data_IF_669980631436
#
_entry.id   IF_669980631436
#
_cell.length_a   1.000
_cell.length_b   1.000
_cell.length_c   1.000
_cell.angle_alpha   90.00
_cell.angle_beta   90.00
_cell.angle_gamma   90.00
#
_symmetry.space_group_name_H-M   'P 1'
#
loop_
_entity.id
_entity.type
_entity.pdbx_description
1 polymer ?
#
# COMPACT_ATOMS: atom_id res chain seq x y z
N UNK A 1 -35.76 -18.43 -8.94
CA UNK A 1 -35.83 -16.54 -8.81
C UNK A 1 -35.20 -16.19 -9.86
N UNK A 2 -36.30 -15.77 -10.71
CA UNK A 2 -35.90 -15.24 -12.22
C UNK A 2 -34.57 -14.22 -11.60
N UNK A 3 -33.50 -14.15 -12.10
CA UNK A 3 -32.61 -13.02 -11.89
C UNK A 3 -32.85 -12.26 -12.80
N UNK A 4 -33.53 -10.56 -12.17
CA UNK A 4 -33.78 -9.24 -12.69
C UNK A 4 -32.45 -8.85 -13.30
N UNK A 5 -32.20 -8.99 -14.80
CA UNK A 5 -30.94 -8.66 -15.00
C UNK A 5 -30.83 -7.02 -15.13
N UNK A 6 -30.27 -6.37 -14.28
CA UNK A 6 -29.91 -5.13 -14.17
C UNK A 6 -29.26 -4.56 -15.60
N UNK A 7 -29.54 -3.96 -16.44
CA UNK A 7 -28.86 -3.88 -18.31
C UNK A 7 -27.82 -3.04 -17.84
N UNK A 8 -27.13 -3.38 -18.77
CA UNK A 8 -25.56 -2.40 -18.40
C UNK A 8 -25.36 -1.49 -18.17
N UNK A 9 -26.35 -0.41 -19.09
CA UNK A 9 -26.31 0.97 -19.28
C UNK A 9 -26.38 1.40 -17.53
N UNK A 10 -27.76 0.51 -17.22
CA UNK A 10 -27.54 0.96 -15.54
C UNK A 10 -26.15 0.65 -14.39
N UNK A 11 -25.79 -0.35 -14.80
CA UNK A 11 -24.69 -0.65 -13.83
C UNK A 11 -23.59 0.02 -14.43
N UNK A 12 -23.47 0.94 -15.52
CA UNK A 12 -22.59 1.84 -15.87
C UNK A 12 -22.30 2.89 -14.03
N UNK A 13 -23.53 3.17 -14.36
CA UNK A 13 -24.22 4.34 -13.40
C UNK A 13 -24.06 3.89 -11.97
N UNK A 14 -23.99 2.73 -11.49
CA UNK A 14 -23.71 1.88 -10.37
C UNK A 14 -21.76 2.13 -9.43
N UNK A 15 -21.77 2.87 -8.94
CA UNK A 15 -20.47 2.51 -8.00
C UNK A 15 -21.03 1.66 -6.83
N UNK A 16 -19.70 0.76 -6.77
CA UNK A 16 -19.51 -0.28 -5.37
C UNK A 16 -18.51 0.61 -4.51
N UNK A 17 -17.87 0.52 -3.50
CA UNK A 17 -17.03 0.89 -2.79
C UNK A 17 -16.99 -0.16 -1.67
N UNK A 18 -15.40 -0.76 -1.89
CA UNK A 18 -14.92 -1.93 -0.53
C UNK A 18 -14.27 -1.14 0.31
N UNK A 19 -14.72 -1.19 1.48
CA UNK A 19 -13.88 -0.97 2.50
C UNK A 19 -13.55 -2.02 3.85
N UNK A 20 -12.78 -2.14 4.67
CA UNK A 20 -12.35 -2.93 5.59
C UNK A 20 -13.40 -1.83 6.75
N UNK A 21 -13.53 -2.68 7.71
CA UNK A 21 -14.42 -2.34 9.13
C UNK A 21 -14.11 -1.46 9.78
N UNK A 22 -12.20 -1.24 9.66
CA UNK A 22 -11.91 -0.17 10.74
C UNK A 22 -11.37 1.12 9.96
N UNK A 23 -12.33 1.26 9.17
CA UNK A 23 -12.20 2.39 8.28
C UNK A 23 -13.35 3.93 8.73
N UNK A 24 -12.66 5.10 8.89
CA UNK A 24 -13.31 6.22 8.58
C UNK A 24 -13.81 7.13 7.49
N UNK A 25 -14.72 7.15 6.99
CA UNK A 25 -14.75 8.25 6.02
C UNK A 25 -15.08 9.39 6.60
N UNK A 26 -14.52 10.59 5.59
CA UNK A 26 -15.20 11.93 5.87
C UNK A 26 -16.30 11.96 5.12
N UNK A 27 -17.31 13.15 5.66
CA UNK A 27 -18.58 13.42 5.67
C UNK A 27 -18.78 13.66 4.09
N UNK A 28 -17.57 14.04 3.19
CA UNK A 28 -18.03 14.48 1.99
C UNK A 28 -17.45 13.33 1.17
N UNK A 29 -16.98 12.14 1.60
CA UNK A 29 -16.42 10.51 0.48
C UNK A 29 -16.94 10.64 -0.42
N UNK A 30 -18.68 10.23 0.02
CA UNK A 30 -19.68 10.02 -1.71
C UNK A 30 -19.57 11.20 -2.62
N UNK A 31 -19.53 12.47 -2.28
CA UNK A 31 -19.69 13.80 -2.94
C UNK A 31 -18.79 13.81 -3.37
N UNK A 32 -17.48 13.59 -3.54
CA UNK A 32 -15.76 13.67 -3.68
C UNK A 32 -15.62 12.79 -4.90
N UNK A 33 -16.29 11.10 -4.25
CA UNK A 33 -16.70 9.95 -5.63
C UNK A 33 -17.57 10.68 -6.89
N UNK A 34 -18.79 11.27 -6.38
CA UNK A 34 -19.60 11.36 -7.35
C UNK A 34 -18.91 12.42 -7.97
N UNK A 35 -18.46 13.75 -8.05
CA UNK A 35 -17.45 14.58 -8.73
C UNK A 35 -16.81 14.30 -9.14
N UNK A 36 -15.68 13.28 -8.77
CA UNK A 36 -14.30 12.44 -9.84
C UNK A 36 -15.31 11.30 -10.71
N UNK A 37 -15.99 10.83 -10.78
CA UNK A 37 -16.88 9.85 -11.30
C UNK A 37 -17.35 10.79 -12.94
N UNK A 38 -18.10 11.81 -12.09
CA UNK A 38 -18.54 12.83 -13.38
C UNK A 38 -17.71 13.58 -13.98
N UNK A 39 -16.79 14.41 -13.33
CA UNK A 39 -15.56 14.56 -14.14
C UNK A 39 -14.93 13.83 -15.00
N UNK A 40 -14.87 12.65 -15.17
CA UNK A 40 -14.49 11.86 -15.89
C UNK A 40 -15.20 11.36 -17.00
N UNK A 41 -16.08 11.96 -16.90
CA UNK A 41 -17.42 11.43 -17.86
C UNK A 41 -18.09 10.28 -17.78
N UNK A 42 -17.93 9.56 -16.57
CA UNK A 42 -18.49 8.34 -15.89
C UNK A 42 -17.51 6.97 -17.01
N UNK A 43 -16.37 6.97 -16.68
CA UNK A 43 -15.66 5.97 -17.34
C UNK A 43 -16.02 4.45 -16.41
N UNK A 44 -16.66 3.93 -16.43
CA UNK A 44 -17.19 2.86 -16.00
C UNK A 44 -15.96 1.48 -15.69
N UNK A 45 -15.52 1.48 -17.18
CA UNK A 45 -14.82 0.27 -17.18
C UNK A 45 -13.29 0.44 -17.48
N UNK A 46 -12.32 2.02 -16.91
CA UNK A 46 -11.53 2.15 -17.31
C UNK A 46 -10.79 2.40 -16.36
N UNK A 47 -11.86 3.14 -14.96
CA UNK A 47 -11.50 4.01 -13.87
C UNK A 47 -11.75 3.45 -12.82
N UNK A 48 -10.75 3.04 -11.77
CA UNK A 48 -10.67 3.07 -10.49
C UNK A 48 -10.21 3.89 -9.34
N UNK A 49 -11.54 4.48 -8.09
CA UNK A 49 -11.55 5.43 -7.46
C UNK A 49 -10.75 4.88 -6.33
N UNK A 50 -10.03 5.49 -5.51
CA UNK A 50 -8.88 5.33 -4.57
C UNK A 50 -9.01 6.44 -3.77
N UNK A 51 -9.14 6.54 -2.66
CA UNK A 51 -8.63 7.90 -1.98
C UNK A 51 -7.28 7.68 -1.13
N UNK A 52 -6.26 8.01 -0.69
CA UNK A 52 -5.38 7.96 0.42
C UNK A 52 -5.72 7.43 1.69
N UNK A 53 -4.99 6.62 1.96
CA UNK A 53 -5.33 5.99 2.96
C UNK A 53 -4.34 6.29 4.29
N UNK A 54 -4.89 7.00 5.27
CA UNK A 54 -3.97 7.26 6.20
C UNK A 54 -4.29 6.71 7.58
N UNK A 55 -3.00 5.84 8.24
CA UNK A 55 -3.29 5.61 9.21
C UNK A 55 -2.97 5.95 10.69
N UNK A 56 -3.19 7.33 10.42
CA UNK A 56 -3.11 8.42 11.84
C UNK A 56 -4.64 7.91 13.28
N UNK A 57 -4.89 6.45 13.36
CA UNK A 57 -5.98 6.31 14.03
C UNK A 57 -5.56 5.91 15.54
N UNK A 58 -5.09 7.14 16.14
CA UNK A 58 -4.45 6.81 17.30
C UNK A 58 -2.68 5.64 17.18
N UNK A 59 -2.62 6.77 16.28
CA UNK A 59 -1.33 6.10 16.33
C UNK A 59 -0.46 6.34 17.24
N UNK A 60 -0.63 7.45 17.46
CA UNK A 60 0.44 8.22 18.91
C UNK A 60 0.76 7.78 20.20
N UNK A 61 -0.12 6.62 20.45
CA UNK A 61 -0.38 5.52 21.22
C UNK A 61 0.27 4.42 21.13
N UNK A 62 0.60 4.26 19.86
CA UNK A 62 1.09 2.96 19.74
C UNK A 62 2.73 3.12 19.74
N UNK A 63 3.32 1.57 19.27
CA UNK A 63 4.84 1.70 19.73
C UNK A 63 5.52 2.69 18.26
N UNK A 64 6.75 2.83 18.78
CA UNK A 64 7.68 3.65 17.60
C UNK A 64 7.26 2.59 16.21
N UNK A 65 7.85 1.37 16.25
CA UNK A 65 8.08 0.83 15.15
C UNK A 65 6.14 1.05 14.40
N UNK A 66 5.01 0.57 15.33
CA UNK A 66 3.90 0.75 14.20
C UNK A 66 3.73 1.71 13.59
N UNK A 67 3.83 3.07 14.59
CA UNK A 67 3.50 4.53 14.14
C UNK A 67 4.56 4.97 13.23
N UNK A 68 6.06 4.61 12.80
CA UNK A 68 6.67 4.72 11.72
C UNK A 68 6.53 4.06 10.06
N UNK A 69 5.96 2.59 9.79
CA UNK A 69 5.85 1.97 9.25
C UNK A 69 3.89 2.91 8.74
N UNK A 70 2.97 3.20 9.80
CA UNK A 70 2.14 3.72 9.29
C UNK A 70 2.03 5.23 8.62
N UNK A 71 2.97 5.48 8.90
CA UNK A 71 2.94 7.38 8.49
C UNK A 71 4.01 6.99 6.99
N UNK A 72 5.23 6.00 7.19
CA UNK A 72 5.69 5.76 5.91
C UNK A 72 4.80 5.26 4.96
N UNK A 73 3.80 4.69 5.17
CA UNK A 73 2.66 3.65 4.11
C UNK A 73 1.76 4.53 3.60
N UNK A 74 1.23 5.64 4.74
CA UNK A 74 0.23 6.21 4.32
C UNK A 74 1.12 7.31 3.17
N UNK A 75 2.19 7.62 3.48
CA UNK A 75 3.44 8.34 2.50
C UNK A 75 3.27 7.83 0.98
N UNK A 76 3.84 6.39 1.24
CA UNK A 76 3.83 5.46 -0.20
C UNK A 76 2.49 5.18 -1.20
N UNK A 77 1.56 5.23 0.07
CA UNK A 77 -0.10 4.74 -1.01
C UNK A 77 0.07 6.47 -1.40
N UNK A 78 0.21 7.91 -0.88
CA UNK A 78 -0.14 8.67 -1.70
C UNK A 78 0.77 8.71 -2.75
N UNK A 79 2.00 8.91 -2.51
CA UNK A 79 2.97 9.20 -3.71
C UNK A 79 3.67 7.81 -4.83
N UNK A 80 2.96 6.95 -4.36
CA UNK A 80 3.47 5.49 -5.16
C UNK A 80 2.57 4.95 -5.71
N UNK A 81 1.47 4.01 -4.97
CA UNK A 81 0.60 3.24 -5.08
C UNK A 81 -1.00 4.08 -6.19
N UNK A 82 -1.00 5.39 -5.49
CA UNK A 82 -1.84 5.45 -6.83
C UNK A 82 -1.04 6.48 -7.89
N UNK A 83 -0.09 7.38 -7.93
CA UNK A 83 0.46 7.98 -9.19
C UNK A 83 0.80 6.80 -9.93
N UNK A 84 1.95 6.13 -9.54
CA UNK A 84 2.23 4.62 -10.62
C UNK A 84 0.94 3.66 -10.90
N UNK A 85 0.08 3.73 -10.61
CA UNK A 85 -1.48 3.28 -10.69
C UNK A 85 -0.84 2.29 -10.80
N UNK A 86 -0.62 1.53 -9.55
CA UNK A 86 -0.10 0.25 -9.07
C UNK A 86 -0.83 -0.54 -8.39
N UNK A 87 -1.75 -0.34 -7.44
CA UNK A 87 -2.35 -0.86 -6.76
C UNK A 87 -3.67 -0.21 -6.31
N UNK A 88 -4.65 -1.44 -5.96
CA UNK A 88 -5.91 -0.72 -5.33
C UNK A 88 -5.56 -1.65 -3.63
N UNK A 89 -6.17 -0.77 -2.88
CA UNK A 89 -5.72 -1.41 -1.82
C UNK A 89 -7.07 -0.68 -0.67
N UNK A 90 -7.49 -2.21 0.11
CA UNK A 90 -8.85 -2.18 1.27
C UNK A 90 -9.90 -1.30 0.90
N UNK A 91 -9.77 0.19 0.49
CA UNK A 91 -10.55 1.37 -0.14
C UNK A 91 -10.50 1.87 -1.42
N UNK A 92 -11.75 0.79 -2.28
CA UNK A 92 -11.60 1.14 -3.13
C UNK A 92 -12.85 1.01 -4.30
N UNK A 93 -13.04 1.96 -5.00
CA UNK A 93 -14.39 2.13 -5.76
C UNK A 93 -14.18 2.05 -6.90
N UNK A 94 -15.22 1.74 -8.16
CA UNK A 94 -15.33 0.99 -9.19
C UNK A 94 -17.33 0.89 -9.90
N UNK A 95 -17.00 0.69 -10.66
CA UNK A 95 -18.57 0.64 -11.90
C UNK A 95 -18.74 -0.75 -11.02
N UNK A 96 -20.54 -0.86 -10.76
CA UNK A 96 -20.50 -2.16 -10.81
C UNK A 96 -20.39 -3.63 -12.34
N UNK A 97 -20.64 -2.30 -13.63
CA UNK A 97 -20.35 -3.23 -15.22
C UNK A 97 -18.93 -3.52 -14.71
N UNK A 98 -17.96 -3.33 -14.29
CA UNK A 98 -16.95 -3.57 -13.86
C UNK A 98 -16.79 -4.40 -13.66
N UNK A 99 -16.96 -4.78 -12.35
CA UNK A 99 -17.58 -6.04 -11.89
C UNK A 99 -18.15 -7.27 -11.94
N UNK A 100 -18.96 -7.19 -12.28
CA UNK A 100 -19.70 -7.68 -13.93
C UNK A 100 -18.68 -8.31 -14.64
N UNK A 101 -18.21 -7.75 -15.19
CA UNK A 101 -17.09 -8.11 -16.58
C UNK A 101 -15.85 -9.03 -16.36
N UNK A 102 -15.40 -8.92 -14.55
CA UNK A 102 -14.69 -9.13 -14.01
C UNK A 102 -14.69 -10.22 -13.23
N UNK A 103 -16.18 -10.87 -13.37
CA UNK A 103 -16.76 -11.71 -12.46
C UNK A 103 -16.76 -11.76 -10.91
N UNK A 104 -16.64 -10.61 -10.29
CA UNK A 104 -16.56 -9.91 -8.79
C UNK A 104 -14.89 -10.18 -8.70
N UNK A 105 -15.04 -9.60 -7.01
CA UNK A 105 -13.85 -10.35 -6.24
C UNK A 105 -13.97 -11.66 -5.75
N UNK A 106 -12.69 -11.99 -6.01
CA UNK A 106 -12.23 -13.57 -5.46
C UNK A 106 -11.81 -13.98 -4.39
N UNK A 107 -12.71 -14.73 -3.46
CA UNK A 107 -12.40 -14.48 -1.99
C UNK A 107 -11.28 -15.23 -1.82
N UNK A 108 -11.01 -16.44 -3.13
CA UNK A 108 -9.97 -17.13 -2.29
C UNK A 108 -8.33 -16.50 -2.78
N UNK A 109 -8.08 -15.36 -2.76
CA UNK A 109 -7.03 -14.55 -2.98
C UNK A 109 -6.63 -13.65 -1.71
N UNK A 110 -5.30 -13.70 -1.21
CA UNK A 110 -4.99 -13.15 0.01
C UNK A 110 -4.96 -11.61 -0.39
N UNK A 111 -4.47 -10.95 -0.87
CA UNK A 111 -4.77 -9.80 -2.02
C UNK A 111 -5.69 -9.36 -3.01
N UNK A 112 -6.74 -9.93 -2.66
CA UNK A 112 -7.88 -9.35 -3.69
C UNK A 112 -7.63 -8.22 -4.86
N UNK A 113 -7.88 -7.56 -3.92
CA UNK A 113 -7.47 -5.87 -4.64
C UNK A 113 -6.77 -5.83 -5.45
N UNK A 114 -5.38 -6.21 -5.53
CA UNK A 114 -4.51 -6.11 -6.70
C UNK A 114 -5.03 -7.15 -7.91
N UNK A 115 -5.47 -8.56 -7.35
CA UNK A 115 -5.76 -9.16 -8.22
C UNK A 115 -6.51 -9.07 -9.13
N UNK A 116 -7.68 -8.19 -8.92
CA UNK A 116 -8.90 -7.36 -9.00
C UNK A 116 -8.38 -6.46 -10.28
N UNK A 117 -7.95 -5.92 -10.04
CA UNK A 117 -7.00 -4.99 -10.60
C UNK A 117 -6.72 -5.59 -12.22
N UNK A 118 -5.50 -6.43 -11.73
CA UNK A 118 -5.08 -7.45 -12.72
C UNK A 118 -6.04 -8.10 -13.94
N UNK A 119 -6.66 -8.76 -13.07
CA UNK A 119 -7.89 -9.66 -14.05
C UNK A 119 -9.03 -8.54 -14.77
N UNK A 120 -9.17 -7.44 -14.18
CA UNK A 120 -10.03 -6.53 -14.74
C UNK A 120 -9.18 -5.47 -16.03
N UNK A 121 -8.01 -5.66 -15.83
CA UNK A 121 -7.10 -5.05 -16.94
C UNK A 121 -7.70 -6.54 -18.28
N UNK A 122 -7.30 -7.36 -17.58
CA UNK A 122 -7.36 -8.80 -18.64
C UNK A 122 -8.58 -8.40 -19.67
N UNK A 123 -9.62 -8.68 -18.78
CA UNK A 123 -11.03 -8.83 -19.24
C UNK A 123 -11.41 -7.68 -19.79
N UNK A 124 -10.99 -6.44 -19.27
CA UNK A 124 -11.36 -5.35 -20.39
C UNK A 124 -10.44 -5.06 -21.47
N UNK A 125 -9.03 -6.06 -21.16
CA UNK A 125 -7.87 -5.16 -22.45
C UNK A 125 -7.56 -4.13 -23.01
N UNK A 126 -7.70 -3.19 -21.59
CA UNK A 126 -7.00 -1.72 -21.11
C UNK A 126 -6.70 -1.58 -20.04
N UNK A 127 -5.72 -0.82 -19.70
CA UNK A 127 -5.03 0.09 -18.65
C UNK A 127 -6.07 0.63 -17.78
N UNK A 128 -6.74 0.26 -16.88
CA UNK A 128 -7.24 0.80 -16.38
C UNK A 128 -6.52 1.92 -15.21
N UNK A 129 -6.90 2.59 -14.45
CA UNK A 129 -6.41 3.92 -14.11
C UNK A 129 -6.84 4.06 -12.97
N UNK A 130 -5.89 4.49 -11.44
CA UNK A 130 -6.46 4.22 -10.41
C UNK A 130 -6.33 6.03 -9.94
N UNK A 131 -7.51 6.62 -10.29
CA UNK A 131 -8.11 7.99 -10.33
C UNK A 131 -8.27 7.95 -8.25
N UNK A 132 -7.17 9.17 -8.30
CA UNK A 132 -7.15 9.68 -6.66
C UNK A 132 -8.46 10.73 -6.45
N UNK A 133 -9.51 9.67 -5.18
CA UNK A 133 -10.77 10.41 -4.30
C UNK A 133 -9.87 11.38 -3.47
N UNK A 134 -10.26 12.99 -3.92
CA UNK A 134 -8.90 13.86 -3.20
C UNK A 134 -9.60 14.45 -1.89
N UNK A 135 -10.38 13.42 -0.89
CA UNK A 135 -10.33 12.94 0.21
C UNK A 135 -9.90 12.23 1.37
N UNK A 136 -9.25 12.25 2.49
CA UNK A 136 -8.20 11.37 3.14
C UNK A 136 -9.45 10.19 3.67
N UNK A 137 -8.59 9.37 4.11
CA UNK A 137 -9.76 8.16 4.78
C UNK A 137 -8.58 7.35 5.71
N UNK A 138 -9.41 7.41 7.01
CA UNK A 138 -8.45 6.84 8.09
C UNK A 138 -8.90 5.41 7.81
N UNK A 139 -7.97 4.62 8.13
CA UNK A 139 -7.61 2.93 8.14
C UNK A 139 -6.91 2.94 9.81
N UNK A 140 -7.39 2.07 10.28
CA UNK A 140 -7.16 1.41 11.78
C UNK A 140 -5.16 1.04 11.27
N UNK A 141 -4.05 1.28 12.47
CA UNK A 141 -2.90 1.00 12.28
C UNK A 141 -3.09 -0.42 13.06
N UNK A 142 -2.31 -1.74 12.54
CA UNK A 142 -2.34 -2.81 13.65
C UNK A 142 -1.77 -2.42 14.48
N UNK A 143 -2.56 -3.14 16.06
CA UNK A 143 -2.48 -3.13 17.14
C UNK A 143 -2.95 -4.01 18.10
N UNK A 144 -2.33 -3.60 19.44
CA UNK A 144 -2.19 -5.12 20.26
C UNK A 144 -2.55 -4.48 21.66
N UNK A 145 -3.40 -5.09 22.57
CA UNK A 145 -3.61 -4.63 24.00
C UNK A 145 -2.29 -4.84 24.91
N UNK A 146 -1.05 -5.03 24.45
CA UNK A 146 0.31 -4.96 25.27
C UNK A 146 0.92 -4.58 23.58
N UNK A 147 2.80 -4.06 23.62
CA UNK A 147 3.54 -3.89 23.22
C UNK A 147 4.04 -5.03 22.03
N UNK A 148 4.29 -6.26 22.95
CA UNK A 148 4.53 -7.20 22.21
C UNK A 148 3.67 -7.83 21.38
N UNK A 149 2.21 -8.04 21.51
CA UNK A 149 1.25 -7.74 20.72
C UNK A 149 1.35 -7.35 19.54
N UNK A 150 1.87 -6.37 19.69
CA UNK A 150 1.19 -5.26 18.73
C UNK A 150 2.45 -5.33 17.94
N UNK A 151 3.58 -5.51 17.88
CA UNK A 151 5.29 -5.64 17.05
C UNK A 151 4.69 -7.20 16.55
N UNK A 152 3.70 -8.33 16.96
CA UNK A 152 3.49 -9.65 16.69
C UNK A 152 2.53 -9.55 15.60
N UNK A 153 1.06 -8.82 15.60
CA UNK A 153 0.57 -8.32 15.06
C UNK A 153 1.03 -7.78 13.48
N UNK A 154 1.82 -6.39 13.96
CA UNK A 154 2.46 -5.86 12.72
C UNK A 154 3.92 -6.77 12.07
N UNK A 155 4.11 -7.58 12.65
CA UNK A 155 5.12 -8.87 11.86
C UNK A 155 3.92 -9.95 10.93
N UNK A 156 2.99 -10.12 11.75
CA UNK A 156 2.17 -10.95 11.10
C UNK A 156 1.21 -10.59 9.97
N UNK A 157 0.91 -9.06 9.94
CA UNK A 157 0.42 -8.21 9.07
C UNK A 157 1.09 -7.65 7.37
N UNK A 158 2.97 -7.59 7.99
CA UNK A 158 3.41 -7.50 6.75
C UNK A 158 4.21 -9.03 6.66
N UNK A 159 4.17 -10.21 6.75
CA UNK A 159 4.32 -11.48 6.39
C UNK A 159 3.32 -11.62 5.28
N UNK A 160 2.14 -11.09 5.80
CA UNK A 160 1.30 -12.01 5.02
C UNK A 160 1.36 -10.59 3.72
N UNK A 161 1.19 -9.61 3.60
CA UNK A 161 1.13 -8.60 2.78
C UNK A 161 2.54 -9.14 1.70
N UNK A 162 3.66 -9.42 2.15
CA UNK A 162 4.82 -9.96 1.40
C UNK A 162 4.39 -11.30 0.67
N UNK A 163 3.95 -12.24 1.27
CA UNK A 163 3.63 -13.57 0.39
C UNK A 163 2.40 -12.94 -0.38
N UNK A 164 1.49 -12.13 0.08
CA UNK A 164 0.28 -11.76 -1.00
C UNK A 164 0.59 -11.33 -2.41
N UNK A 165 1.90 -10.16 -1.83
CA UNK A 165 2.42 -9.69 -2.84
C UNK A 165 3.26 -10.85 -3.59
N UNK A 166 3.79 -11.83 -3.50
CA UNK A 166 4.48 -13.16 -4.20
C UNK A 166 3.33 -13.55 -4.89
N UNK A 167 1.84 -14.06 -4.39
CA UNK A 167 0.97 -14.32 -4.90
C UNK A 167 0.41 -13.82 -6.20
N UNK A 168 0.60 -12.35 -5.60
CA UNK A 168 0.07 -11.15 -6.72
C UNK A 168 0.71 -11.33 -8.08
N UNK A 169 2.23 -11.37 -8.33
CA UNK A 169 3.36 -11.13 -8.85
C UNK A 169 2.97 -12.94 -10.15
N UNK A 170 2.93 -13.89 -8.99
CA UNK A 170 2.76 -15.21 -9.77
C UNK A 170 1.39 -14.97 -10.61
N UNK A 171 0.43 -14.81 -10.04
CA UNK A 171 -0.92 -14.41 -11.25
C UNK A 171 -0.49 -13.65 -12.17
N UNK A 172 0.13 -12.56 -11.85
CA UNK A 172 0.32 -11.59 -13.19
C UNK A 172 1.00 -12.24 -14.35
N UNK A 173 2.41 -12.89 -13.75
CA UNK A 173 2.66 -13.85 -14.73
C UNK A 173 2.35 -14.72 -15.49
N UNK A 174 1.70 -15.45 -15.09
CA UNK A 174 0.48 -16.58 -15.73
C UNK A 174 -0.54 -15.72 -16.47
N UNK A 175 -1.30 -14.51 -15.51
CA UNK A 175 -2.55 -13.55 -16.85
C UNK A 175 -1.57 -12.64 -17.39
N UNK A 176 -0.78 -12.38 -17.21
CA UNK A 176 -0.02 -10.90 -18.16
C UNK A 176 -0.91 -10.75 -19.78
N UNK A 177 -0.47 -12.60 -20.62
CA UNK A 177 -0.90 -12.26 -21.68
C UNK A 177 -2.20 -11.78 -22.18
N UNK A 178 -3.02 -11.87 -21.37
CA UNK A 178 -4.48 -11.50 -21.23
C UNK A 178 -4.96 -10.04 -21.20
N UNK A 179 -3.44 -9.28 -20.56
CA UNK A 179 -3.33 -7.32 -20.49
C UNK A 179 -2.57 -7.01 -21.90
N UNK A 180 -3.07 -6.13 -22.33
CA UNK A 180 -2.33 -5.43 -23.64
C UNK A 180 -0.88 -4.88 -23.00
N UNK A 181 -0.11 -5.63 -24.04
CA UNK A 181 1.43 -5.54 -23.82
C UNK A 181 2.09 -4.33 -22.88
N UNK A 182 1.49 -3.26 -23.41
CA UNK A 182 2.14 -1.67 -22.65
C UNK A 182 1.31 -1.76 -21.12
N UNK A 183 0.29 -2.28 -21.22
CA UNK A 183 -0.29 -2.20 -19.88
C UNK A 183 0.34 -3.22 -18.73
N UNK A 184 0.78 -3.80 -19.06
CA UNK A 184 1.21 -4.99 -18.12
C UNK A 184 2.96 -4.82 -18.07
N UNK A 185 3.31 -4.48 -18.89
CA UNK A 185 4.85 -3.94 -18.94
C UNK A 185 5.01 -2.99 -18.02
N UNK A 186 4.13 -1.97 -18.23
CA UNK A 186 4.45 -0.65 -17.16
C UNK A 186 3.93 -0.81 -16.26
N UNK A 187 2.90 -1.73 -15.95
CA UNK A 187 2.34 -2.55 -14.44
C UNK A 187 3.70 -3.26 -14.01
N UNK A 188 4.23 -4.15 -14.51
CA UNK A 188 5.25 -5.20 -14.04
C UNK A 188 6.55 -4.66 -13.76
N UNK A 189 7.24 -2.88 -14.68
CA UNK A 189 7.96 -2.14 -13.89
C UNK A 189 7.57 -1.81 -12.44
N UNK A 190 6.07 -1.01 -12.60
CA UNK A 190 6.00 -0.38 -11.04
C UNK A 190 5.86 -1.13 -10.19
N UNK A 191 5.50 -2.56 -10.46
CA UNK A 191 5.01 -3.31 -9.59
C UNK A 191 6.45 -3.54 -8.80
N UNK A 192 7.34 -3.84 -9.86
CA UNK A 192 8.60 -4.60 -9.31
C UNK A 192 9.53 -3.50 -8.46
N UNK A 193 9.38 -2.23 -9.14
CA UNK A 193 10.18 -1.44 -8.26
C UNK A 193 9.50 -0.93 -6.86
N UNK A 194 8.12 -0.81 -6.78
CA UNK A 194 7.48 -0.70 -5.89
C UNK A 194 8.07 -2.15 -4.72
N UNK A 195 7.65 -3.52 -5.11
CA UNK A 195 7.46 -4.23 -3.66
C UNK A 195 9.21 -4.75 -4.02
N UNK A 196 9.38 -5.09 -4.99
CA UNK A 196 11.30 -5.73 -5.11
C UNK A 196 12.35 -4.63 -4.61
N UNK A 197 11.96 -3.61 -5.12
CA UNK A 197 13.01 -2.70 -4.45
C UNK A 197 12.65 -2.27 -3.62
N UNK A 198 11.80 -1.02 -3.50
CA UNK A 198 11.34 0.20 -2.25
C UNK A 198 10.98 -0.39 -1.11
N UNK A 199 10.37 -1.71 -1.41
CA UNK A 199 9.81 -2.41 0.37
C UNK A 199 10.60 -3.47 0.87
N UNK A 200 11.15 -4.27 -0.36
CA UNK A 200 12.03 -5.16 0.28
C UNK A 200 13.64 -4.84 -0.05
N UNK A 201 14.17 -4.29 -0.60
CA UNK A 201 15.87 -4.28 -0.92
C UNK A 201 15.78 -3.31 -0.42
N UNK A 202 15.32 -1.65 -0.51
CA UNK A 202 16.21 -0.86 0.17
C UNK A 202 16.49 -0.76 1.55
N UNK A 203 15.64 -0.87 2.21
CA UNK A 203 16.16 -0.95 3.49
C UNK A 203 17.17 -2.00 4.30
N UNK A 204 17.36 -3.35 3.48
CA UNK A 204 18.57 -4.47 3.27
C UNK A 204 19.79 -3.42 3.13
N UNK A 205 19.82 -2.58 1.58
CA UNK A 205 21.08 -2.16 0.98
C UNK A 205 21.21 -0.74 1.49
N UNK A 206 20.37 0.02 2.21
CA UNK A 206 21.00 1.25 2.98
C UNK A 206 21.90 0.94 4.10
N UNK A 207 21.32 -0.30 5.23
CA UNK A 207 21.80 -0.61 6.09
C UNK A 207 23.21 -0.91 5.98
N UNK A 208 23.23 -2.01 5.31
CA UNK A 208 24.47 -3.37 4.24
C UNK A 208 25.38 -1.93 3.89
N UNK A 209 24.85 -1.46 2.79
CA UNK A 209 26.21 -0.37 2.26
C UNK A 209 26.54 0.67 3.30
N UNK A 210 25.75 1.12 4.32
CA UNK A 210 26.25 2.22 5.41
C UNK A 210 27.20 1.11 6.45
N UNK A 211 27.14 -0.01 6.66
CA UNK A 211 27.77 -0.55 7.46
C UNK A 211 29.50 -0.78 6.76
N UNK A 212 29.42 -1.46 5.54
CA UNK A 212 29.93 -1.87 4.40
C UNK A 212 31.27 -0.63 4.13
N UNK A 213 30.39 0.20 4.03
CA UNK A 213 31.34 1.73 3.60
C UNK A 213 31.92 2.22 5.12
N UNK A 214 31.34 2.18 6.01
CA UNK A 214 32.14 2.46 7.52
C UNK A 214 33.10 1.56 8.08
N UNK A 215 33.37 0.40 7.51
CA UNK A 215 34.14 -0.36 8.53
C UNK A 215 34.96 -1.74 7.23
N UNK A 216 34.01 -1.93 5.78
CA UNK A 216 35.17 -2.41 5.38
C UNK A 216 35.74 -2.07 3.84
N UNK A 217 35.25 -0.71 3.61
CA UNK A 217 35.68 0.17 2.50
C UNK A 217 36.51 0.67 2.46
N UNK A 218 38.14 0.67 2.40
CA UNK A 218 39.00 1.50 2.55
C UNK A 218 39.27 1.84 1.14
N UNK A 219 39.58 3.17 1.01
CA UNK A 219 40.43 3.86 0.14
C UNK A 219 39.39 3.91 -1.71
N UNK A 220 38.13 4.59 -0.62
CA UNK A 220 36.83 5.35 -1.71
C UNK A 220 37.26 6.17 -2.21
N UNK A 221 37.20 6.63 -3.68
CA UNK A 221 37.29 7.94 -3.86
C UNK A 221 36.46 8.60 -3.32
N UNK A 222 36.49 10.53 -2.57
CA UNK A 222 36.09 11.46 -2.03
C UNK A 222 34.54 11.52 -2.65
N UNK A 223 34.70 12.01 -4.16
CA UNK A 223 33.24 11.88 -5.05
C UNK A 223 32.75 10.68 -4.72
N UNK A 224 32.66 9.46 -4.75
CA UNK A 224 31.96 8.39 -4.72
C UNK A 224 31.41 8.34 -3.35
N UNK A 225 31.71 8.69 -2.15
CA UNK A 225 31.67 9.22 -1.30
C UNK A 225 30.57 10.16 -0.78
N UNK A 226 30.97 11.20 -1.17
CA UNK A 226 30.07 12.47 -1.05
C UNK A 226 28.37 12.29 -1.99
N UNK A 227 28.92 10.84 -3.20
CA UNK A 227 27.65 10.58 -3.91
C UNK A 227 26.74 9.75 -3.15
N UNK A 228 27.26 9.56 -2.30
CA UNK A 228 26.52 7.85 -1.20
C UNK A 228 25.70 8.47 -0.18
N UNK A 229 26.23 9.40 0.39
CA UNK A 229 25.83 10.77 1.46
C UNK A 229 24.64 11.63 0.67
N UNK A 230 25.07 11.96 -0.27
CA UNK A 230 23.89 12.72 -1.15
C UNK A 230 23.05 12.08 -0.95
N UNK A 231 22.72 10.77 -1.71
CA UNK A 231 21.67 9.65 -1.85
C UNK A 231 20.61 9.02 -0.64
N UNK A 232 21.90 9.18 0.48
CA UNK A 232 21.19 8.99 1.95
C UNK A 232 20.61 9.58 2.12
N UNK A 233 21.15 11.09 1.92
CA UNK A 233 20.45 12.10 2.58
C UNK A 233 19.28 12.67 2.17
N UNK A 234 19.23 12.22 0.57
CA UNK A 234 17.58 12.78 0.03
C UNK A 234 16.81 11.23 -0.05
N UNK A 235 17.32 10.25 0.53
CA UNK A 235 16.20 9.23 0.78
C UNK A 235 15.74 9.39 2.21
N UNK A 236 16.55 9.90 3.07
CA UNK A 236 16.01 10.28 4.28
C UNK A 236 15.38 12.01 4.81
N UNK A 237 15.58 12.62 3.30
CA UNK A 237 14.39 14.06 3.11
C UNK A 237 12.99 13.66 3.10
N UNK A 238 13.22 12.59 2.06
CA UNK A 238 11.97 11.95 1.61
C UNK A 238 11.02 10.81 2.65
N UNK A 239 11.50 10.20 3.58
CA UNK A 239 10.72 10.20 4.60
C UNK A 239 10.73 10.80 5.74
N UNK A 240 11.16 11.83 5.66
CA UNK A 240 11.10 13.46 6.88
C UNK A 240 9.06 14.05 5.67
N UNK A 241 9.22 13.69 4.71
CA UNK A 241 8.00 13.89 4.53
C UNK A 241 6.74 13.77 5.21
N UNK A 242 7.04 12.42 5.65
CA UNK A 242 5.82 12.05 5.74
C UNK A 242 6.05 12.14 7.36
N UNK A 243 6.32 12.40 8.16
CA UNK A 243 6.84 13.33 9.21
C UNK A 243 6.05 14.83 9.52
N UNK A 244 6.43 14.97 8.09
CA UNK A 244 5.80 16.65 8.31
C UNK A 244 4.26 16.18 7.78
N UNK A 245 3.91 15.41 6.81
CA UNK A 245 2.38 15.64 6.40
C UNK A 245 1.83 15.12 8.32
N UNK A 246 2.34 14.48 8.98
CA UNK A 246 1.77 13.89 10.04
C UNK A 246 1.32 15.13 11.17
N UNK A 247 1.91 15.78 11.15
CA UNK A 247 1.73 17.21 12.06
C UNK A 247 0.83 17.77 11.21
N UNK A 248 0.51 17.72 10.12
CA UNK A 248 -0.59 18.38 10.05
C UNK A 248 -2.44 17.58 9.43
N UNK A 249 -1.85 16.39 9.40
CA UNK A 249 -3.14 15.17 8.83
C UNK A 249 -3.90 15.08 9.76
N UNK A 250 -3.93 15.14 11.31
CA UNK A 250 -4.58 14.58 12.61
C UNK A 250 -5.49 15.85 12.74
N UNK A 251 -5.37 17.15 12.44
CA UNK A 251 -6.04 18.50 12.40
C UNK A 251 -7.08 18.19 11.03
N UNK A 252 -6.56 18.21 10.06
CA UNK A 252 -7.17 17.76 8.80
C UNK A 252 -8.59 16.83 8.95
N UNK A 253 -8.31 15.50 9.67
CA UNK A 253 -8.92 14.55 9.67
C UNK A 253 -9.68 14.24 11.39
N UNK A 254 -9.48 15.26 11.76
CA UNK A 254 -10.19 15.59 13.19
C UNK A 254 -9.97 14.40 14.03
N UNK A 255 -9.11 14.02 14.26
CA UNK A 255 -8.51 13.39 14.76
C UNK A 255 -7.31 13.55 16.31
N UNK A 256 -7.74 13.13 17.05
CA UNK A 256 -6.64 13.27 18.57
C UNK A 256 -5.70 12.54 18.58
N UNK A 257 -4.26 13.24 17.95
CA UNK A 257 -3.00 12.61 18.38
C UNK A 257 -2.23 14.12 19.14
N UNK A 258 -1.22 13.19 20.03
CA UNK A 258 -0.29 14.34 20.42
C UNK A 258 1.15 13.70 20.00
N UNK A 259 1.37 14.58 19.29
CA UNK A 259 2.97 14.85 18.66
C UNK A 259 4.04 15.47 19.26
N UNK A 260 4.27 15.22 20.28
CA UNK A 260 5.70 15.78 20.46
C UNK A 260 6.79 15.42 20.01
N UNK A 261 7.08 16.97 19.40
CA UNK A 261 8.17 17.10 18.48
C UNK A 261 9.56 16.24 18.53
N UNK A 262 10.18 16.16 19.94
CA UNK A 262 11.27 15.67 19.69
C UNK A 262 11.24 13.63 19.67
N UNK A 263 9.69 13.86 20.08
CA UNK A 263 9.41 11.99 19.83
C UNK A 263 9.58 11.89 18.26
N UNK A 264 9.28 12.83 17.93
CA UNK A 264 8.94 12.86 16.25
C UNK A 264 10.17 13.00 15.71
N UNK A 265 11.48 13.37 16.02
CA UNK A 265 12.30 13.63 15.82
C UNK A 265 13.39 12.24 15.30
N UNK A 266 12.96 11.67 17.47
CA UNK A 266 13.26 10.10 17.28
C UNK A 266 12.96 9.10 16.41
N UNK A 267 11.76 9.03 16.48
CA UNK A 267 11.20 8.39 14.98
C UNK A 267 11.47 8.32 13.77
N UNK A 268 11.92 9.81 13.41
CA UNK A 268 12.31 10.11 12.25
C UNK A 268 13.69 9.31 11.86
N UNK A 269 14.49 9.55 13.02
CA UNK A 269 16.18 9.04 13.22
C UNK A 269 16.05 7.43 13.27
N UNK A 270 15.07 6.74 13.59
CA UNK A 270 15.39 5.61 14.00
C UNK A 270 13.99 4.59 12.65
N UNK A 271 13.67 5.66 11.78
CA UNK A 271 13.47 4.87 10.50
C UNK A 271 14.14 3.77 9.65
N UNK A 272 15.43 4.08 9.39
CA UNK A 272 16.29 3.56 8.79
C UNK A 272 16.41 2.16 9.19
N UNK A 273 16.31 1.79 10.90
CA UNK A 273 16.22 0.66 11.94
C UNK A 273 14.84 -0.10 11.45
N UNK A 274 13.75 0.56 11.52
CA UNK A 274 12.84 0.45 11.42
C UNK A 274 12.52 -0.44 10.34
N UNK A 275 12.69 0.23 8.84
CA UNK A 275 13.14 -0.07 7.90
C UNK A 275 13.58 -1.43 7.44
N UNK A 276 15.23 -1.69 8.29
CA UNK A 276 15.30 -3.06 8.55
C UNK A 276 15.27 -4.13 8.78
N UNK A 277 14.38 -3.90 9.95
CA UNK A 277 13.65 -5.16 10.28
C UNK A 277 12.55 -5.38 9.51
N UNK A 278 11.59 -4.62 8.82
CA UNK A 278 10.71 -4.44 8.43
C UNK A 278 11.03 -5.43 6.88
N UNK A 279 12.07 -5.26 6.17
CA UNK A 279 12.50 -5.75 5.21
C UNK A 279 13.30 -7.16 5.27
N UNK A 280 13.44 -7.83 6.78
CA UNK A 280 14.16 -8.70 7.15
C UNK A 280 12.46 -9.80 7.52
N UNK A 281 11.41 -9.25 8.03
CA UNK A 281 10.40 -9.98 8.20
C UNK A 281 9.85 -10.25 6.57
N UNK A 282 10.17 -9.27 5.78
CA UNK A 282 9.34 -9.47 4.26
C UNK A 282 10.73 -10.61 3.75
N UNK A 283 11.97 -10.84 3.70
CA UNK A 283 12.78 -11.57 2.98
C UNK A 283 12.22 -12.99 4.09
N UNK A 284 12.48 -13.13 5.35
CA UNK A 284 11.54 -14.24 5.55
C UNK A 284 10.80 -14.92 5.32
N UNK A 285 9.20 -13.84 4.79
CA UNK A 285 8.28 -14.20 4.20
C UNK A 285 8.18 -14.90 2.57
N UNK A 286 9.14 -14.24 2.03
CA UNK A 286 9.88 -14.60 0.78
C UNK A 286 10.03 -16.05 0.60
N UNK A 287 11.17 -16.38 1.60
CA UNK A 287 11.36 -17.93 1.91
C UNK A 287 10.73 -18.72 1.64
N UNK A 288 9.85 -18.35 3.07
CA UNK A 288 9.28 -19.46 3.14
C UNK A 288 7.66 -19.70 2.13
N UNK A 289 7.37 -18.53 1.37
CA UNK A 289 6.92 -18.98 0.55
C UNK A 289 7.25 -19.64 -0.54
N UNK A 290 8.61 -19.24 -0.93
CA UNK A 290 9.18 -20.17 -1.99
C UNK A 290 9.31 -21.47 -1.71
N UNK A 291 9.65 -22.27 -0.35
CA UNK A 291 9.76 -23.09 0.46
C UNK A 291 8.12 -24.14 0.70
N UNK A 292 6.98 -23.28 0.95
CA UNK A 292 5.92 -24.25 1.53
C UNK A 292 4.67 -24.01 0.25
N UNK A 293 5.38 -23.11 -0.64
CA UNK A 293 4.35 -22.56 -1.74
C UNK A 293 3.22 -21.97 -1.72
N UNK A 294 1.90 -22.32 -2.14
CA UNK A 294 0.43 -21.73 -1.81
C UNK A 294 -0.12 -21.80 -0.46
N UNK A 295 0.49 -23.22 -0.03
CA UNK A 295 0.45 -23.69 1.87
C UNK A 295 0.27 -22.39 2.77
N UNK A 296 1.05 -21.21 2.86
CA UNK A 296 1.23 -20.47 3.36
C UNK A 296 0.38 -18.96 2.76
N UNK A 297 -0.41 -19.70 1.85
CA UNK A 297 -1.04 -18.31 1.43
C UNK A 297 -2.65 -18.03 2.31
N UNK A 298 -2.82 -17.54 3.34
CA UNK A 298 -3.81 -17.42 4.36
C UNK A 298 -4.83 -16.62 4.42
N UNK A 299 -5.84 -16.37 4.59
CA UNK A 299 -6.91 -15.35 5.02
C UNK A 299 -6.49 -14.94 6.21
N UNK A 300 -6.16 -14.62 7.45
CA UNK A 300 -5.58 -14.27 8.66
C UNK A 300 -5.38 -12.43 8.81
N UNK A 301 -6.21 -12.11 9.48
CA UNK A 301 -6.05 -10.62 9.71
C UNK A 301 -5.84 -10.55 10.91
N UNK A 302 -4.88 -9.31 10.59
CA UNK A 302 -3.86 -9.15 11.90
C UNK A 302 -5.44 -8.16 12.92
N UNK A 303 -5.13 -8.17 14.34
CA UNK A 303 -5.82 -7.87 15.27
C UNK A 303 -5.56 -6.37 15.40
N UNK A 304 -6.63 -5.89 15.56
CA UNK A 304 -6.64 -4.02 15.79
C UNK A 304 -7.64 -3.72 17.49
N UNK A 305 -7.19 -4.29 18.19
CA UNK A 305 -7.77 -4.38 19.27
C UNK A 305 -7.97 -2.91 20.31
N UNK A 306 -6.66 -2.20 19.81
CA UNK A 306 -6.57 -1.09 20.46
C UNK A 306 -7.49 0.03 20.26
N UNK A 307 -7.47 -0.26 18.70
CA UNK A 307 -8.56 1.17 18.56
C UNK A 307 -9.87 1.74 19.41
#
# INVERSE_FOLDING_TARGET
VQQMAIPDQETDNILVTTCDADSKFPPQYIAALTHQYLKQNRPALTTIYQSPLFYNWKLDGLSFFTRVIGLLRSMLMLGALIPFNINTMSIFSYSLSLAKKGNYIHPAYQMDDIICLIRWMGVTQRRLVISMIPVPVLSGPTSGETIEKEIIEWARQARRWTIGAAEVFHYFVIKAKRIPIIAAFSWGISFMIYYGILLCSAGLYGVTSMVSMLLLVRDVPPIITLIMYCLFGAQMATFLVAFIIDMFIPKLLDVKECIFVLRNLFHFLTTPLVLLVYSLVELYALHEILIFGRKVCKHGASAKTAL
#
